data_IF_502148713486
#
_entry.id   IF_502148713486
#
_cell.length_a   1.000
_cell.length_b   1.000
_cell.length_c   1.000
_cell.angle_alpha   90.00
_cell.angle_beta   90.00
_cell.angle_gamma   90.00
#
_symmetry.space_group_name_H-M   'P 1'
#
loop_
_entity.id
_entity.type
_entity.pdbx_description
1 polymer ?
#
# COMPACT_ATOMS: atom_id res chain seq x y z
N UNK A 1 -53.86 -13.78 18.71
CA UNK A 1 -53.21 -12.53 18.42
C UNK A 1 -52.10 -13.04 17.94
N UNK A 2 -51.47 -12.11 16.64
CA UNK A 2 -49.99 -12.24 16.40
C UNK A 2 -49.39 -11.46 17.33
N UNK A 3 -47.87 -12.36 18.03
CA UNK A 3 -47.14 -11.80 19.07
C UNK A 3 -46.06 -10.99 18.12
N UNK A 4 -45.33 -9.89 18.60
CA UNK A 4 -44.82 -8.74 18.00
C UNK A 4 -43.27 -10.03 17.29
N UNK A 5 -43.15 -11.03 18.01
CA UNK A 5 -42.07 -11.95 17.43
C UNK A 5 -42.46 -11.97 16.01
N UNK A 6 -43.42 -12.59 15.65
CA UNK A 6 -43.88 -13.49 14.62
C UNK A 6 -43.95 -11.95 13.73
N UNK A 7 -44.52 -10.82 13.86
CA UNK A 7 -44.76 -9.75 12.70
C UNK A 7 -43.51 -9.44 12.31
N UNK A 8 -42.24 -9.65 13.61
CA UNK A 8 -40.99 -8.94 12.98
C UNK A 8 -39.98 -10.04 12.39
N UNK A 9 -40.14 -11.79 12.57
CA UNK A 9 -40.04 -12.68 11.29
C UNK A 9 -40.46 -12.97 10.18
N UNK A 10 -41.74 -12.47 9.73
CA UNK A 10 -42.39 -12.94 8.83
C UNK A 10 -42.20 -11.43 8.15
N UNK A 11 -41.93 -10.29 8.64
CA UNK A 11 -41.32 -8.78 7.75
C UNK A 11 -39.94 -8.96 7.39
N UNK A 12 -39.25 -10.05 7.72
CA UNK A 12 -37.84 -10.52 8.05
C UNK A 12 -37.80 -10.92 6.98
N UNK A 13 -38.56 -11.83 6.58
CA UNK A 13 -38.62 -13.10 5.35
C UNK A 13 -39.05 -12.37 4.66
N UNK A 14 -40.10 -11.48 4.81
CA UNK A 14 -40.63 -10.73 3.35
C UNK A 14 -40.08 -9.97 2.53
N UNK A 15 -38.93 -9.23 3.46
CA UNK A 15 -37.77 -8.01 3.06
C UNK A 15 -36.56 -9.00 2.19
N UNK A 16 -36.29 -10.90 2.34
CA UNK A 16 -35.51 -11.03 2.15
C UNK A 16 -35.86 -12.06 0.59
N UNK A 17 -37.45 -12.53 0.78
CA UNK A 17 -37.84 -12.55 -0.51
C UNK A 17 -37.76 -11.82 -1.68
N UNK A 18 -38.53 -10.42 -1.45
CA UNK A 18 -38.26 -9.17 -2.16
C UNK A 18 -37.32 -9.27 -2.65
N UNK A 19 -36.20 -9.02 -1.85
CA UNK A 19 -34.42 -8.88 -2.33
C UNK A 19 -34.34 -9.83 -3.05
N UNK A 20 -34.34 -11.33 -2.68
CA UNK A 20 -33.66 -12.13 -3.70
C UNK A 20 -34.04 -12.09 -4.75
N UNK A 21 -35.77 -12.02 -5.28
CA UNK A 21 -36.18 -11.82 -6.64
C UNK A 21 -35.73 -10.25 -7.04
N UNK A 22 -35.26 -9.30 -6.28
CA UNK A 22 -34.79 -7.94 -7.09
C UNK A 22 -33.26 -8.52 -7.34
N UNK A 23 -32.74 -9.29 -6.77
CA UNK A 23 -31.36 -9.68 -6.84
C UNK A 23 -31.19 -10.81 -8.47
N UNK A 24 -32.26 -11.44 -8.60
CA UNK A 24 -32.51 -12.37 -9.53
C UNK A 24 -31.82 -11.75 -10.91
N UNK A 25 -32.01 -10.49 -11.29
CA UNK A 25 -31.73 -10.55 -12.27
C UNK A 25 -30.16 -9.85 -12.38
N UNK A 26 -30.12 -9.03 -11.53
CA UNK A 26 -28.43 -9.04 -11.31
C UNK A 26 -27.62 -10.43 -11.12
N UNK A 27 -27.96 -11.40 -10.81
CA UNK A 27 -26.99 -12.28 -10.71
C UNK A 27 -27.27 -13.35 -11.87
N UNK A 28 -28.11 -12.61 -13.22
CA UNK A 28 -28.28 -13.21 -14.26
C UNK A 28 -27.03 -12.36 -15.40
N UNK A 29 -26.56 -11.10 -15.05
CA UNK A 29 -25.55 -10.57 -15.26
C UNK A 29 -24.21 -11.36 -16.15
N UNK A 30 -23.52 -10.93 -16.82
CA UNK A 30 -22.49 -11.82 -16.97
C UNK A 30 -21.23 -11.23 -16.41
N UNK A 31 -21.30 -10.42 -15.27
CA UNK A 31 -20.04 -9.60 -15.20
C UNK A 31 -20.27 -10.21 -13.26
N UNK A 32 -21.61 -11.59 -12.94
CA UNK A 32 -21.41 -12.32 -11.58
C UNK A 32 -21.17 -13.84 -11.99
N UNK A 33 -21.25 -14.02 -13.34
CA UNK A 33 -20.25 -15.31 -13.33
C UNK A 33 -19.01 -14.73 -13.06
N UNK A 34 -18.33 -16.27 -12.52
CA UNK A 34 -17.16 -16.57 -12.04
C UNK A 34 -16.21 -16.21 -13.01
N UNK A 35 -16.13 -16.71 -14.06
CA UNK A 35 -14.83 -16.40 -15.40
C UNK A 35 -14.86 -14.79 -15.96
N UNK A 36 -15.66 -13.92 -15.96
CA UNK A 36 -15.49 -12.95 -16.21
C UNK A 36 -14.99 -12.24 -14.65
N UNK A 37 -15.46 -12.42 -13.82
CA UNK A 37 -15.01 -11.89 -12.26
C UNK A 37 -12.90 -12.35 -12.27
N UNK A 38 -12.93 -13.68 -12.44
CA UNK A 38 -11.66 -14.02 -12.77
C UNK A 38 -11.03 -13.16 -13.55
N UNK A 39 -11.20 -12.81 -14.47
CA UNK A 39 -10.52 -12.21 -15.77
C UNK A 39 -10.40 -10.83 -15.44
N UNK A 40 -11.51 -10.18 -15.56
CA UNK A 40 -11.80 -8.46 -14.47
C UNK A 40 -10.26 -8.91 -13.46
N UNK A 41 -10.50 -9.85 -12.36
CA UNK A 41 -9.42 -9.49 -11.55
C UNK A 41 -8.02 -9.55 -12.25
N UNK A 42 -7.66 -10.69 -13.00
CA UNK A 42 -6.67 -10.39 -13.50
C UNK A 42 -5.81 -9.47 -14.56
N UNK A 43 -7.09 -8.93 -14.87
CA UNK A 43 -6.41 -7.77 -15.79
C UNK A 43 -6.07 -6.60 -14.69
N UNK A 44 -7.13 -6.29 -14.34
CA UNK A 44 -6.70 -5.04 -13.00
C UNK A 44 -5.53 -5.31 -12.50
N UNK A 45 -4.84 -6.26 -11.91
CA UNK A 45 -3.88 -6.77 -11.43
C UNK A 45 -2.22 -6.50 -12.37
N UNK A 46 -2.85 -7.35 -13.51
CA UNK A 46 -1.98 -6.47 -14.56
C UNK A 46 -1.75 -5.23 -14.91
N UNK A 47 -2.99 -4.55 -14.68
CA UNK A 47 -2.70 -3.81 -15.15
C UNK A 47 -1.80 -2.43 -13.70
N UNK A 48 -2.18 -3.03 -12.27
CA UNK A 48 -1.46 -2.54 -10.88
C UNK A 48 -0.16 -2.78 -11.19
N UNK A 49 0.11 -3.99 -11.96
CA UNK A 49 1.71 -4.39 -11.80
C UNK A 49 2.61 -3.33 -13.05
N UNK A 50 1.99 -3.25 -13.77
CA UNK A 50 2.47 -2.18 -14.86
C UNK A 50 2.97 -1.09 -13.95
N UNK A 51 1.80 -0.09 -13.74
CA UNK A 51 2.18 1.24 -12.99
C UNK A 51 2.76 1.06 -12.12
N UNK A 52 2.80 -0.57 -10.94
CA UNK A 52 3.80 -0.27 -10.17
C UNK A 52 5.10 -0.48 -10.27
N UNK A 53 5.67 -0.99 -11.71
CA UNK A 53 7.27 -1.25 -12.15
C UNK A 53 7.52 0.22 -12.57
N UNK A 54 6.62 1.23 -12.92
CA UNK A 54 6.45 2.60 -13.17
C UNK A 54 7.10 3.59 -12.26
N UNK A 55 5.86 3.03 -10.93
CA UNK A 55 6.33 3.95 -10.18
C UNK A 55 7.97 3.58 -9.34
N UNK A 56 7.98 2.66 -9.27
CA UNK A 56 9.22 1.73 -8.26
C UNK A 56 10.34 2.53 -9.48
N UNK A 57 10.48 2.55 -10.56
CA UNK A 57 11.07 2.82 -11.62
C UNK A 57 12.01 4.72 -10.78
N UNK A 58 10.83 5.38 -10.58
CA UNK A 58 10.98 6.90 -10.46
C UNK A 58 11.08 6.59 -8.32
N UNK A 59 10.74 5.86 -8.07
CA UNK A 59 11.03 5.73 -6.24
C UNK A 59 12.80 4.56 -6.44
N UNK A 60 13.20 4.30 -7.37
CA UNK A 60 14.54 3.98 -7.18
C UNK A 60 15.79 5.06 -7.51
N UNK A 61 15.22 5.86 -8.49
CA UNK A 61 15.82 6.89 -8.67
C UNK A 61 15.75 7.96 -7.62
N UNK A 62 14.72 8.26 -6.68
CA UNK A 62 14.45 9.23 -5.41
C UNK A 62 15.51 8.67 -4.53
N UNK A 63 15.09 7.15 -4.15
CA UNK A 63 16.31 6.70 -2.73
C UNK A 63 17.78 6.70 -3.50
N UNK A 64 18.04 6.47 -4.55
CA UNK A 64 19.13 6.79 -4.86
C UNK A 64 19.71 8.47 -4.95
N UNK A 65 19.06 8.88 -5.22
CA UNK A 65 19.64 10.31 -4.70
C UNK A 65 19.72 10.89 -3.49
N UNK A 66 18.50 10.67 -2.67
CA UNK A 66 18.07 11.06 -1.61
C UNK A 66 19.56 10.01 -0.41
N UNK A 67 20.13 8.76 -1.17
CA UNK A 67 21.42 8.10 -0.32
C UNK A 67 22.25 8.99 -0.64
N UNK A 68 22.77 9.38 -1.72
CA UNK A 68 24.17 9.97 -2.67
C UNK A 68 23.94 11.52 -1.45
N UNK A 69 22.73 12.34 -1.53
CA UNK A 69 22.70 13.40 -0.68
C UNK A 69 22.83 13.52 0.80
N UNK A 70 22.33 12.18 1.51
CA UNK A 70 22.68 12.06 2.82
C UNK A 70 24.28 11.83 2.40
N UNK A 71 25.21 11.07 2.08
CA UNK A 71 26.32 10.94 1.95
C UNK A 71 27.71 12.70 2.14
N UNK A 72 26.84 12.79 0.94
CA UNK A 72 27.16 14.70 0.70
C UNK A 72 27.01 15.79 2.04
N UNK A 73 26.08 15.47 2.60
CA UNK A 73 25.68 16.33 3.87
C UNK A 73 26.34 15.76 4.98
N UNK A 74 26.58 14.39 5.20
CA UNK A 74 27.01 14.11 6.29
C UNK A 74 28.62 14.14 6.71
N UNK A 75 29.09 13.90 5.38
CA UNK A 75 30.74 14.21 4.92
C UNK A 75 30.77 16.12 5.37
N UNK A 76 30.00 16.73 4.97
CA UNK A 76 30.20 18.07 4.68
C UNK A 76 30.17 18.36 6.64
N UNK A 77 29.08 17.70 7.16
CA UNK A 77 29.21 17.57 8.40
C UNK A 77 30.09 17.44 9.21
N UNK A 78 30.99 16.42 9.12
CA UNK A 78 32.08 15.68 9.28
C UNK A 78 33.20 16.95 9.35
N UNK A 79 33.07 16.84 8.38
CA UNK A 79 34.61 18.31 7.52
C UNK A 79 34.63 19.26 8.71
N UNK A 80 33.08 19.86 8.77
CA UNK A 80 32.74 21.19 9.48
C UNK A 80 33.17 20.86 11.23
N UNK A 81 33.21 20.27 11.60
CA UNK A 81 32.66 19.30 12.97
C UNK A 81 34.37 19.03 12.96
N UNK A 82 35.01 18.53 12.51
CA UNK A 82 36.48 18.42 12.52
C UNK A 82 37.37 19.86 12.90
N UNK A 83 37.16 20.72 12.23
CA UNK A 83 37.18 22.44 12.40
C UNK A 83 37.14 22.81 13.54
N UNK A 84 35.51 22.82 14.25
CA UNK A 84 34.85 23.40 14.98
C UNK A 84 35.18 22.45 16.37
N UNK A 85 34.68 21.34 16.31
CA UNK A 85 35.17 20.40 17.52
C UNK A 85 35.76 19.08 17.04
N UNK A 86 36.26 18.69 17.00
CA UNK A 86 37.53 17.52 16.64
C UNK A 86 37.46 16.81 17.33
N UNK A 87 36.55 16.01 18.49
CA UNK A 87 36.21 15.29 19.02
C UNK A 87 34.68 14.95 18.76
N UNK A 88 34.10 15.30 18.60
CA UNK A 88 32.88 15.07 17.85
C UNK A 88 33.01 14.59 16.51
N UNK A 89 33.81 15.39 16.02
CA UNK A 89 33.74 15.48 14.32
C UNK A 89 34.15 13.70 14.11
N UNK A 90 35.24 13.56 15.00
CA UNK A 90 35.92 11.90 14.72
C UNK A 90 34.78 10.91 15.32
N UNK A 91 34.03 10.95 16.47
CA UNK A 91 33.13 10.19 16.75
C UNK A 91 31.96 10.27 15.70
N UNK A 92 31.82 10.93 14.99
CA UNK A 92 30.91 10.87 14.04
C UNK A 92 30.66 9.85 12.92
N UNK A 93 32.87 10.35 12.36
CA UNK A 93 32.99 10.15 11.82
C UNK A 93 32.95 8.43 11.22
N UNK A 94 33.42 8.05 12.67
CA UNK A 94 33.87 6.49 12.91
C UNK A 94 32.00 5.60 13.29
N UNK A 95 31.14 6.15 13.65
CA UNK A 95 29.79 6.08 13.32
C UNK A 95 29.32 5.93 12.06
N UNK A 96 29.37 7.06 11.29
CA UNK A 96 29.41 6.61 10.18
C UNK A 96 29.99 5.83 9.06
N UNK A 97 31.03 5.73 9.13
CA UNK A 97 32.15 4.37 8.41
C UNK A 97 31.22 3.14 9.15
N UNK A 98 30.79 2.81 10.24
CA UNK A 98 30.23 1.43 10.66
C UNK A 98 28.68 1.50 9.76
N UNK A 99 28.11 2.54 9.74
CA UNK A 99 27.23 2.49 8.67
C UNK A 99 27.60 2.53 7.49
N UNK A 100 28.20 2.70 6.99
CA UNK A 100 28.03 2.45 5.92
C UNK A 100 29.16 1.08 5.38
N UNK A 101 29.81 0.68 6.35
CA UNK A 101 30.30 -0.92 6.33
C UNK A 101 29.24 -2.09 6.65
N UNK A 102 27.79 -1.68 6.65
CA UNK A 102 26.54 -2.53 7.15
C UNK A 102 25.74 -2.49 6.09
N UNK A 103 25.70 -1.20 5.40
CA UNK A 103 25.09 -1.55 4.08
C UNK A 103 25.27 -1.78 2.67
#
# INVERSE_FOLDING_TARGET
QLLWKDITEYSFLGECDLRQHSWTDICKLDWTKPAPQEATVKYFKLCGAREEIMWLNVEIQRLCMAIHDKDIQMTAVITNLLVSNPLLGRELQRQWQTCVAVN
#
